data_IF_962033871732
#
_entry.id   IF_962033871732
#
_cell.length_a   1.000
_cell.length_b   1.000
_cell.length_c   1.000
_cell.angle_alpha   90.00
_cell.angle_beta   90.00
_cell.angle_gamma   90.00
#
_symmetry.space_group_name_H-M   'P 1'
#
loop_
_entity.id
_entity.type
_entity.pdbx_description
1 polymer ?
#
# COMPACT_ATOMS: atom_id res chain seq x y z
N UNK A 1 11.70 47.10 -26.09
CA UNK A 1 10.73 46.71 -27.03
C UNK A 1 10.75 45.12 -26.71
N UNK A 2 9.45 44.35 -26.32
CA UNK A 2 9.50 43.13 -26.12
C UNK A 2 8.75 42.11 -27.10
N UNK A 3 9.58 40.79 -27.84
CA UNK A 3 8.97 40.00 -28.36
C UNK A 3 8.04 38.90 -27.48
N UNK A 4 6.61 38.67 -27.82
CA UNK A 4 5.22 37.49 -27.62
C UNK A 4 5.55 36.22 -27.65
N UNK A 5 5.13 35.95 -26.48
CA UNK A 5 4.89 34.50 -26.25
C UNK A 5 2.89 34.17 -26.92
N UNK A 6 2.41 33.37 -27.72
CA UNK A 6 1.34 33.60 -28.12
C UNK A 6 0.74 32.37 -26.69
N UNK A 7 0.28 32.58 -26.28
CA UNK A 7 -0.96 31.28 -25.55
C UNK A 7 -1.89 31.16 -26.08
N UNK A 8 -2.20 29.89 -26.11
CA UNK A 8 -3.02 28.84 -26.95
C UNK A 8 -4.22 28.33 -25.35
N UNK A 9 -4.63 29.41 -25.11
CA UNK A 9 -6.06 28.94 -24.21
C UNK A 9 -6.88 27.83 -24.75
N UNK A 10 -6.27 26.55 -24.13
CA UNK A 10 -7.39 25.42 -24.21
C UNK A 10 -8.56 25.77 -23.16
N UNK A 11 -9.60 26.09 -23.93
CA UNK A 11 -10.85 26.36 -22.83
C UNK A 11 -11.36 24.92 -21.66
N UNK A 12 -11.16 25.82 -20.76
CA UNK A 12 -11.71 25.20 -19.33
C UNK A 12 -13.09 24.61 -18.63
N UNK A 13 -14.10 26.06 -20.25
CA UNK A 13 -15.57 25.83 -19.70
C UNK A 13 -16.09 24.71 -19.85
N UNK A 14 -15.80 23.82 -21.20
CA UNK A 14 -16.09 22.13 -21.23
C UNK A 14 -16.35 21.36 -20.43
N UNK A 15 -15.57 21.02 -19.32
CA UNK A 15 -14.80 20.52 -18.32
C UNK A 15 -16.36 20.86 -17.59
N UNK A 16 -16.56 21.61 -17.08
CA UNK A 16 -17.46 22.76 -16.35
C UNK A 16 -18.63 21.90 -16.00
N UNK A 17 -19.05 22.04 -17.34
CA UNK A 17 -20.49 21.78 -17.65
C UNK A 17 -20.74 20.14 -17.70
N UNK A 18 -19.75 19.24 -18.00
CA UNK A 18 -20.11 17.48 -17.67
C UNK A 18 -19.95 17.54 -16.34
N UNK A 19 -19.29 18.53 -15.21
CA UNK A 19 -19.21 18.31 -14.49
C UNK A 19 -20.71 19.07 -13.35
N UNK A 20 -21.51 19.89 -13.93
CA UNK A 20 -22.35 20.11 -13.51
C UNK A 20 -23.71 19.58 -13.96
N UNK A 21 -23.72 18.99 -15.26
CA UNK A 21 -24.66 17.84 -15.67
C UNK A 21 -24.86 16.50 -14.41
N UNK A 22 -23.35 16.29 -14.49
CA UNK A 22 -23.60 15.03 -13.43
C UNK A 22 -24.00 15.20 -11.98
N UNK A 23 -23.39 16.78 -11.82
CA UNK A 23 -23.59 17.03 -10.06
C UNK A 23 -25.00 17.53 -10.18
N UNK A 24 -25.83 18.16 -10.91
CA UNK A 24 -27.64 17.63 -10.86
C UNK A 24 -28.26 16.97 -11.49
N UNK A 25 -27.72 15.66 -11.85
CA UNK A 25 -28.23 14.52 -12.16
C UNK A 25 -28.29 13.73 -10.61
N UNK A 26 -26.89 13.85 -9.97
CA UNK A 26 -26.52 12.75 -8.83
C UNK A 26 -27.75 14.10 -7.45
N UNK A 27 -27.61 15.15 -7.81
CA UNK A 27 -29.13 16.01 -7.18
C UNK A 27 -29.92 16.09 -7.01
N UNK A 28 -30.58 15.51 -8.12
CA UNK A 28 -31.70 14.86 -8.47
C UNK A 28 -32.14 13.66 -7.86
N UNK A 29 -31.02 12.64 -8.08
CA UNK A 29 -31.42 11.40 -7.41
C UNK A 29 -31.45 11.44 -6.03
N UNK A 30 -30.71 12.05 -5.07
CA UNK A 30 -30.67 12.28 -3.67
C UNK A 30 -31.52 12.89 -3.14
N UNK A 31 -31.84 13.91 -3.92
CA UNK A 31 -33.23 14.69 -3.14
C UNK A 31 -34.66 13.98 -3.15
N UNK A 32 -34.61 12.99 -4.26
CA UNK A 32 -35.70 11.76 -4.10
C UNK A 32 -35.91 11.14 -3.09
N UNK A 33 -34.63 11.02 -2.16
CA UNK A 33 -34.48 9.69 -1.22
C UNK A 33 -34.69 10.28 0.53
N UNK A 34 -33.79 11.59 0.41
CA UNK A 34 -33.72 12.68 1.16
C UNK A 34 -34.82 12.84 1.98
N UNK A 35 -36.41 12.71 1.77
CA UNK A 35 -37.34 12.81 2.32
C UNK A 35 -38.10 11.94 3.80
N UNK A 36 -36.94 10.95 3.37
CA UNK A 36 -37.09 9.67 4.63
C UNK A 36 -36.81 9.64 5.64
N UNK A 37 -35.34 10.20 6.10
CA UNK A 37 -34.25 9.75 6.74
C UNK A 37 -33.67 10.85 7.52
N UNK A 38 -34.19 12.11 7.72
CA UNK A 38 -33.51 13.00 8.16
C UNK A 38 -34.26 13.84 9.70
N UNK A 39 -35.32 12.70 10.29
CA UNK A 39 -36.28 13.50 10.70
C UNK A 39 -35.75 13.07 12.93
N UNK A 40 -34.94 11.79 13.38
CA UNK A 40 -34.53 11.16 14.29
C UNK A 40 -33.20 11.32 14.82
N UNK A 41 -32.40 11.86 14.12
CA UNK A 41 -30.90 12.00 14.77
C UNK A 41 -30.80 13.29 16.21
N UNK A 42 -31.23 13.90 16.09
CA UNK A 42 -31.09 15.09 17.04
C UNK A 42 -32.31 15.17 18.00
N UNK A 43 -31.64 14.28 19.40
CA UNK A 43 -31.83 14.58 20.76
C UNK A 43 -31.74 13.15 21.50
N UNK A 44 -30.46 13.36 22.13
CA UNK A 44 -29.83 13.04 23.40
C UNK A 44 -28.41 13.57 24.04
N UNK A 45 -28.57 14.20 25.25
CA UNK A 45 -27.25 14.22 25.18
C UNK A 45 -26.80 13.04 26.47
N UNK A 46 -25.84 12.20 25.45
CA UNK A 46 -25.00 10.79 26.16
C UNK A 46 -24.23 10.86 27.04
N UNK A 47 -24.04 10.37 28.21
CA UNK A 47 -22.94 10.28 29.13
C UNK A 47 -22.21 9.06 28.45
N UNK A 48 -20.84 9.22 27.85
CA UNK A 48 -19.66 8.49 26.63
C UNK A 48 -19.87 6.71 27.71
N UNK A 49 -21.00 6.14 27.38
CA UNK A 49 -20.53 4.51 27.52
C UNK A 49 -19.59 3.33 26.69
N UNK A 50 -18.81 3.22 27.08
CA UNK A 50 -17.75 2.39 26.82
C UNK A 50 -18.35 1.20 26.22
N UNK A 51 -18.70 0.87 24.55
CA UNK A 51 -19.23 0.00 23.64
C UNK A 51 -17.81 -1.25 24.05
N UNK A 52 -18.70 -2.36 24.19
CA UNK A 52 -17.97 -3.52 24.83
C UNK A 52 -18.09 -4.58 23.43
N UNK A 53 -17.26 -5.10 23.40
CA UNK A 53 -16.98 -6.68 22.17
C UNK A 53 -18.12 -7.93 23.22
N UNK A 54 -18.49 -8.99 22.26
CA UNK A 54 -18.75 -9.96 22.70
C UNK A 54 -18.47 -10.48 23.86
N UNK A 55 -16.88 -10.39 23.60
CA UNK A 55 -16.23 -11.21 25.18
C UNK A 55 -16.04 -10.21 26.28
N UNK A 56 -17.09 -8.83 26.10
CA UNK A 56 -16.63 -8.27 27.30
C UNK A 56 -15.09 -7.18 27.49
N UNK A 57 -14.89 -7.24 26.24
CA UNK A 57 -13.74 -6.06 26.04
C UNK A 57 -14.02 -5.19 25.30
N UNK A 58 -13.29 -3.70 25.62
CA UNK A 58 -13.75 -2.16 25.32
C UNK A 58 -13.35 -2.94 23.68
N UNK A 59 -14.03 -1.90 22.70
CA UNK A 59 -13.92 -1.64 21.78
C UNK A 59 -13.03 -0.32 21.18
N UNK A 60 -11.71 -0.76 20.45
CA UNK A 60 -10.72 0.51 20.52
C UNK A 60 -10.63 0.28 19.18
N UNK A 61 -10.47 1.56 18.39
CA UNK A 61 -11.06 3.21 19.07
C UNK A 61 -12.74 2.88 18.86
N UNK A 62 -13.89 3.10 19.80
CA UNK A 62 -14.73 3.55 20.34
C UNK A 62 -15.44 3.77 18.88
N UNK A 63 -16.24 2.42 18.44
CA UNK A 63 -16.97 3.11 16.82
C UNK A 63 -18.60 3.89 17.48
N UNK A 64 -18.56 5.16 16.71
CA UNK A 64 -19.95 5.89 16.02
C UNK A 64 -21.04 5.19 16.37
N UNK A 65 -22.04 5.34 16.25
CA UNK A 65 -23.47 5.10 16.40
C UNK A 65 -24.09 5.00 14.41
N UNK A 66 -23.60 5.87 13.98
CA UNK A 66 -23.53 6.27 12.33
C UNK A 66 -23.44 4.63 11.84
N UNK A 67 -24.28 4.77 10.95
CA UNK A 67 -24.35 3.51 9.88
C UNK A 67 -23.17 3.80 8.76
N UNK A 68 -22.80 4.86 9.25
CA UNK A 68 -21.55 5.65 8.08
C UNK A 68 -20.31 5.18 8.61
N UNK A 69 -20.35 4.33 9.58
CA UNK A 69 -19.24 4.43 9.95
C UNK A 69 -18.54 3.27 9.91
N UNK A 70 -17.09 2.83 9.04
CA UNK A 70 -16.66 1.70 8.58
C UNK A 70 -16.34 1.04 9.55
N UNK A 71 -16.18 0.87 10.57
CA UNK A 71 -15.90 0.50 11.87
C UNK A 71 -17.00 -0.58 12.19
N UNK A 72 -18.03 -0.27 11.63
CA UNK A 72 -19.33 -1.05 11.48
C UNK A 72 -19.48 -1.64 10.54
N UNK A 73 -18.49 -2.20 9.76
CA UNK A 73 -19.29 -2.46 8.57
C UNK A 73 -18.67 -4.15 8.74
N UNK A 74 -20.02 -5.06 8.57
CA UNK A 74 -19.64 -6.38 8.60
C UNK A 74 -18.62 -7.19 7.85
N UNK A 75 -18.12 -8.08 8.67
CA UNK A 75 -16.60 -8.65 8.79
C UNK A 75 -16.41 -9.10 7.34
N UNK A 76 -17.25 -9.72 6.40
CA UNK A 76 -17.12 -10.15 4.88
C UNK A 76 -16.86 -8.37 4.00
N UNK A 77 -17.15 -7.61 4.35
CA UNK A 77 -17.05 -6.26 3.99
C UNK A 77 -15.60 -5.55 4.15
N UNK A 78 -15.48 -5.68 5.44
CA UNK A 78 -14.25 -5.01 6.16
C UNK A 78 -13.03 -6.49 5.27
N UNK A 79 -12.98 -7.74 5.17
CA UNK A 79 -11.98 -8.40 4.50
C UNK A 79 -11.99 -8.65 2.76
N UNK A 80 -13.48 -7.97 2.38
CA UNK A 80 -13.33 -7.89 1.16
C UNK A 80 -12.63 -6.31 0.52
N UNK A 81 -12.76 -5.35 1.46
CA UNK A 81 -11.65 -3.96 1.50
C UNK A 81 -10.39 -4.57 1.39
N UNK A 82 -9.92 -5.29 2.67
CA UNK A 82 -8.37 -5.47 3.02
C UNK A 82 -8.31 -6.19 1.47
N UNK A 83 -8.45 -7.42 1.32
CA UNK A 83 -8.15 -7.78 -0.17
C UNK A 83 -8.01 -6.96 -0.97
N UNK A 84 -9.53 -6.16 -1.52
CA UNK A 84 -9.01 -5.39 -2.43
C UNK A 84 -7.68 -4.06 -2.53
N UNK A 85 -7.57 -3.60 -2.05
CA UNK A 85 -6.88 -2.81 -0.74
C UNK A 85 -5.28 -3.51 -0.84
N UNK A 86 -5.01 -4.53 -0.42
CA UNK A 86 -3.74 -5.66 -0.35
C UNK A 86 -3.10 -5.94 -1.90
N UNK A 87 -4.38 -6.44 -2.82
CA UNK A 87 -3.60 -6.27 -4.32
C UNK A 87 -3.29 -5.70 -4.93
N UNK A 88 -4.36 -4.09 -4.81
CA UNK A 88 -3.37 -2.94 -5.07
C UNK A 88 -2.11 -2.72 -4.84
N UNK A 89 -1.92 -3.00 -3.95
CA UNK A 89 -0.10 -2.64 -3.00
C UNK A 89 0.40 -3.62 -3.76
N UNK A 90 0.34 -5.09 -3.97
CA UNK A 90 0.88 -6.41 -4.60
C UNK A 90 0.77 -6.17 -6.05
N UNK A 91 -0.47 -5.19 -6.82
CA UNK A 91 0.20 -4.74 -8.30
C UNK A 91 1.31 -3.84 -8.24
N UNK A 92 1.00 -2.91 -7.65
CA UNK A 92 2.02 -1.70 -7.23
C UNK A 92 3.68 -2.03 -7.45
N UNK A 93 3.83 -3.68 -6.76
CA UNK A 93 5.00 -4.10 -6.76
C UNK A 93 5.75 -4.76 -7.75
N UNK A 94 4.35 -5.71 -7.99
CA UNK A 94 4.29 -6.31 -9.07
C UNK A 94 4.78 -5.88 -10.27
N UNK A 95 4.04 -4.30 -10.76
CA UNK A 95 4.31 -4.03 -12.12
C UNK A 95 5.32 -3.13 -12.01
N UNK A 96 6.50 -2.57 -11.30
CA UNK A 96 7.98 -2.43 -11.03
C UNK A 96 8.65 -3.84 -11.43
N UNK A 97 8.72 -4.51 -10.66
CA UNK A 97 9.26 -5.88 -10.30
C UNK A 97 9.42 -6.60 -12.39
N UNK A 98 7.93 -6.43 -13.00
CA UNK A 98 7.92 -7.95 -13.60
C UNK A 98 9.02 -8.41 -14.68
N UNK A 99 9.51 -7.25 -15.29
CA UNK A 99 10.64 -6.57 -16.17
C UNK A 99 12.02 -6.77 -16.14
N UNK A 100 12.12 -7.03 -14.43
CA UNK A 100 13.28 -7.58 -14.64
C UNK A 100 14.52 -8.66 -14.93
N UNK A 101 13.30 -10.06 -15.50
CA UNK A 101 14.03 -11.15 -15.59
C UNK A 101 14.92 -11.06 -17.01
N UNK A 102 14.08 -10.05 -17.84
CA UNK A 102 13.37 -9.66 -19.13
C UNK A 102 14.51 -8.46 -19.60
N UNK A 103 15.61 -8.08 -18.66
CA UNK A 103 16.20 -6.50 -19.15
C UNK A 103 17.45 -7.24 -20.04
N UNK A 104 18.06 -8.06 -20.41
CA UNK A 104 18.78 -8.43 -21.21
C UNK A 104 18.09 -8.54 -22.93
N UNK A 105 17.15 -9.43 -22.94
CA UNK A 105 16.68 -8.92 -24.17
C UNK A 105 15.67 -7.46 -24.51
N UNK A 106 15.62 -7.05 -23.47
CA UNK A 106 14.78 -5.39 -23.85
C UNK A 106 16.16 -4.54 -24.48
N UNK A 107 17.78 -4.56 -23.58
CA UNK A 107 18.63 -4.07 -23.67
C UNK A 107 19.29 -4.21 -25.16
N UNK A 108 18.67 -5.56 -25.98
CA UNK A 108 19.40 -6.37 -27.02
C UNK A 108 18.36 -5.18 -28.15
N UNK A 109 17.21 -5.09 -27.89
CA UNK A 109 16.38 -4.78 -29.00
C UNK A 109 16.82 -3.35 -29.21
N UNK A 110 16.87 -2.29 -27.95
CA UNK A 110 16.95 -0.93 -27.60
C UNK A 110 19.12 -1.13 -27.73
N UNK A 111 19.63 -1.67 -28.60
CA UNK A 111 21.19 -1.97 -28.44
C UNK A 111 21.40 -0.57 -27.47
N UNK A 112 21.38 -1.26 -26.09
CA UNK A 112 21.94 -0.20 -25.26
C UNK A 112 23.07 -1.56 -24.33
N UNK A 113 23.20 -0.90 -23.19
CA UNK A 113 23.99 -1.68 -22.35
C UNK A 113 23.18 -2.35 -21.22
N UNK A 114 23.65 -3.29 -20.80
CA UNK A 114 22.54 -4.18 -19.77
C UNK A 114 22.70 -2.91 -18.58
N UNK A 115 23.05 -2.82 -18.04
CA UNK A 115 23.59 -1.24 -16.90
C UNK A 115 22.23 -0.13 -17.47
N UNK A 116 22.88 0.28 -18.42
CA UNK A 116 21.55 1.15 -18.84
C UNK A 116 20.66 0.51 -18.66
N UNK A 117 19.64 -0.66 -19.50
CA UNK A 117 18.32 -0.78 -19.05
C UNK A 117 17.94 -1.43 -17.80
N UNK A 118 18.70 -1.29 -16.90
CA UNK A 118 17.88 -1.27 -15.46
C UNK A 118 17.68 -0.28 -14.82
N UNK A 119 17.86 1.12 -15.35
CA UNK A 119 17.26 2.24 -14.98
C UNK A 119 15.87 2.72 -14.95
N UNK A 120 15.19 1.69 -16.52
CA UNK A 120 13.83 1.72 -16.35
C UNK A 120 13.08 1.09 -15.06
N UNK A 121 13.84 0.17 -14.43
CA UNK A 121 13.40 -0.45 -13.20
C UNK A 121 13.69 0.71 -11.76
N UNK A 122 14.84 1.11 -11.79
CA UNK A 122 15.57 2.38 -10.77
C UNK A 122 14.12 3.56 -11.14
N UNK A 123 14.41 4.06 -12.08
CA UNK A 123 13.62 5.36 -12.23
C UNK A 123 12.07 4.86 -11.70
N UNK A 124 10.90 4.03 -11.93
CA UNK A 124 10.11 3.76 -11.37
C UNK A 124 10.07 3.42 -9.88
N UNK A 125 11.38 2.74 -9.16
CA UNK A 125 11.19 2.60 -7.94
C UNK A 125 11.26 4.32 -7.37
N UNK A 126 12.30 5.27 -8.09
CA UNK A 126 12.71 6.57 -7.34
C UNK A 126 11.51 7.71 -7.37
N UNK A 127 10.45 7.08 -8.39
CA UNK A 127 9.44 8.18 -8.84
C UNK A 127 8.55 7.59 -7.67
N UNK A 128 8.06 6.36 -7.31
CA UNK A 128 7.27 5.55 -6.56
C UNK A 128 7.61 6.49 -4.88
N UNK A 129 8.72 6.72 -4.26
CA UNK A 129 8.94 7.76 -3.90
C UNK A 129 8.19 8.61 -3.20
N UNK A 130 7.71 9.18 -4.51
CA UNK A 130 7.13 11.06 -4.85
C UNK A 130 5.87 10.68 -4.52
N UNK A 131 5.38 9.88 -5.11
CA UNK A 131 4.07 9.62 -5.15
C UNK A 131 3.04 9.56 -3.52
N UNK A 132 3.64 9.27 -2.88
CA UNK A 132 2.75 9.24 -1.21
C UNK A 132 2.86 10.38 -0.41
N UNK A 133 3.70 11.22 -1.33
CA UNK A 133 3.87 12.64 -0.64
C UNK A 133 2.87 13.66 -1.46
N UNK A 134 2.54 13.07 -2.37
CA UNK A 134 0.84 13.78 -2.82
C UNK A 134 0.39 13.14 -2.61
N UNK A 135 -0.10 11.96 -2.80
CA UNK A 135 -1.44 11.08 -2.32
C UNK A 135 -1.59 11.38 -1.09
N UNK A 136 -0.82 10.97 0.02
CA UNK A 136 -1.69 10.68 1.21
C UNK A 136 -2.20 12.05 1.81
N UNK A 137 -1.95 13.39 1.69
CA UNK A 137 -2.86 14.45 1.94
C UNK A 137 -4.08 14.89 1.11
N UNK A 138 -3.81 14.44 -0.25
CA UNK A 138 -4.94 13.78 -1.11
C UNK A 138 -6.34 13.02 -0.46
N UNK A 139 -5.66 12.25 -0.19
CA UNK A 139 -6.49 10.91 0.29
C UNK A 139 -7.10 11.35 1.54
N UNK A 140 -6.16 12.19 2.41
CA UNK A 140 -7.17 12.33 4.09
C UNK A 140 -7.84 13.34 3.80
N UNK A 141 -8.10 14.11 3.04
CA UNK A 141 -9.50 15.45 2.77
C UNK A 141 -10.14 14.99 2.05
N UNK A 142 -9.79 14.66 0.24
CA UNK A 142 -10.92 14.11 -0.39
C UNK A 142 -11.67 12.91 -0.21
N UNK A 143 -11.05 11.87 0.49
CA UNK A 143 -11.19 10.44 0.45
C UNK A 143 -10.11 9.64 -0.01
N UNK A 144 -10.39 8.77 0.43
CA UNK A 144 -9.37 7.34 0.57
C UNK A 144 -10.05 6.83 -1.68
N UNK A 145 -11.10 6.52 -1.77
CA UNK A 145 -11.76 6.07 -2.63
C UNK A 145 -11.12 6.52 -4.02
N UNK A 146 -11.27 8.03 -4.07
CA UNK A 146 -11.19 8.64 -5.82
C UNK A 146 -9.49 8.20 -6.08
N UNK A 147 -8.81 8.40 -4.66
CA UNK A 147 -7.08 8.28 -5.06
C UNK A 147 -6.58 7.19 -5.72
N UNK A 148 -7.19 6.18 -4.94
CA UNK A 148 -7.15 4.67 -5.34
C UNK A 148 -7.45 4.55 -7.10
N UNK A 149 -8.44 5.05 -6.97
CA UNK A 149 -9.06 5.08 -8.51
C UNK A 149 -8.18 5.54 -9.12
N UNK A 150 -7.85 6.93 -8.74
CA UNK A 150 -6.91 7.81 -9.83
C UNK A 150 -5.52 6.75 -10.02
N UNK A 151 -5.27 6.74 -8.66
CA UNK A 151 -3.58 5.84 -9.31
C UNK A 151 -3.72 4.98 -9.94
N UNK A 152 -4.62 3.89 -9.95
CA UNK A 152 -4.90 2.64 -10.37
C UNK A 152 -4.93 3.32 -11.72
N UNK A 153 -5.81 3.84 -12.51
CA UNK A 153 -5.88 4.31 -13.82
C UNK A 153 -4.66 4.80 -14.72
N UNK A 154 -4.13 6.19 -13.78
CA UNK A 154 -2.77 6.28 -13.96
C UNK A 154 -1.80 4.77 -14.36
N UNK A 155 -1.63 3.77 -13.18
CA UNK A 155 -1.22 2.61 -13.18
C UNK A 155 -1.65 1.91 -15.03
N UNK A 156 -2.72 1.50 -14.84
CA UNK A 156 -3.20 1.03 -15.96
C UNK A 156 -2.36 2.10 -17.49
N UNK A 157 -2.90 3.39 -17.88
CA UNK A 157 -2.81 4.15 -18.79
C UNK A 157 -0.92 3.86 -19.35
N UNK A 158 -0.07 4.29 -17.85
CA UNK A 158 1.43 4.12 -18.06
C UNK A 158 2.04 2.42 -18.37
N UNK A 159 1.33 1.67 -17.86
CA UNK A 159 1.72 0.58 -18.64
C UNK A 159 1.43 0.30 -19.67
N UNK A 160 0.00 0.59 -19.89
CA UNK A 160 0.05 0.49 -21.99
C UNK A 160 0.82 1.22 -22.52
N UNK A 161 1.05 2.71 -22.07
CA UNK A 161 2.44 3.13 -22.21
C UNK A 161 4.13 2.71 -22.51
N UNK A 162 4.62 1.64 -21.51
CA UNK A 162 5.41 1.10 -21.00
C UNK A 162 5.45 -0.11 -22.29
N UNK A 163 4.37 -0.75 -22.73
CA UNK A 163 4.31 -1.68 -23.69
C UNK A 163 4.31 -1.28 -24.97
N UNK A 164 3.91 -0.01 -25.36
CA UNK A 164 3.81 0.18 -26.33
C UNK A 164 4.98 1.30 -26.80
N UNK A 165 5.51 1.32 -26.09
CA UNK A 165 7.11 2.06 -25.92
C UNK A 165 8.15 1.39 -27.20
N UNK A 166 8.12 2.72 -28.19
CA UNK A 166 9.34 2.49 -29.60
C UNK A 166 10.55 3.10 -29.11
N UNK A 167 10.82 3.47 -27.91
CA UNK A 167 12.00 4.04 -27.68
C UNK A 167 12.61 4.24 -26.27
N UNK A 168 13.91 3.86 -25.91
CA UNK A 168 14.30 3.44 -24.44
C UNK A 168 14.09 5.32 -23.57
N UNK A 169 13.78 6.23 -24.12
CA UNK A 169 13.53 7.12 -23.92
C UNK A 169 11.71 7.15 -23.23
N UNK A 170 11.20 7.31 -24.23
CA UNK A 170 9.77 6.78 -24.41
C UNK A 170 9.09 5.58 -22.86
N UNK A 171 10.14 4.67 -22.73
CA UNK A 171 9.94 4.06 -21.69
C UNK A 171 10.24 4.44 -20.44
N UNK A 172 11.23 4.91 -20.34
CA UNK A 172 11.54 5.59 -18.69
C UNK A 172 11.16 6.66 -18.49
N UNK A 173 10.16 7.47 -19.32
CA UNK A 173 8.71 8.38 -19.12
C UNK A 173 7.98 7.54 -18.55
N UNK A 174 7.55 7.08 -19.17
CA UNK A 174 6.22 5.93 -19.18
C UNK A 174 6.54 5.15 -17.65
N UNK A 175 7.62 4.66 -17.48
CA UNK A 175 8.01 4.13 -16.35
C UNK A 175 7.99 4.82 -15.07
N UNK A 176 8.60 6.41 -15.31
CA UNK A 176 8.33 7.36 -13.90
C UNK A 176 7.06 7.42 -14.15
N UNK A 177 6.40 7.71 -14.69
CA UNK A 177 4.83 7.75 -14.46
C UNK A 177 3.79 6.80 -13.60
N UNK A 178 4.48 5.59 -14.32
CA UNK A 178 4.19 4.00 -13.59
C UNK A 178 4.51 3.62 -12.12
N UNK A 179 6.17 4.74 -11.65
CA UNK A 179 6.17 4.45 -10.53
C UNK A 179 5.62 5.20 -9.54
N UNK A 180 5.14 6.77 -10.04
CA UNK A 180 4.49 7.25 -9.48
C UNK A 180 3.39 6.98 -9.18
N UNK A 181 2.16 6.75 -10.00
CA UNK A 181 0.84 6.60 -10.23
C UNK A 181 0.18 5.74 -9.32
N UNK A 182 0.79 4.42 -8.87
CA UNK A 182 0.39 3.08 -8.40
C UNK A 182 0.68 3.43 -6.91
N UNK A 183 1.61 3.93 -6.61
CA UNK A 183 2.41 4.01 -5.08
C UNK A 183 1.45 4.83 -4.52
N UNK A 184 -0.02 5.22 -4.49
CA UNK A 184 -0.24 6.03 -3.70
C UNK A 184 -1.14 4.58 -2.58
N UNK A 185 -1.49 3.48 -3.66
CA UNK A 185 -1.41 2.05 -2.77
C UNK A 185 -0.89 1.69 -1.77
N UNK A 186 0.28 1.83 -2.01
CA UNK A 186 1.52 1.80 -0.83
C UNK A 186 1.79 2.20 0.62
N UNK A 187 1.36 3.20 0.28
CA UNK A 187 1.13 4.62 1.46
C UNK A 187 0.09 4.07 2.25
N UNK A 188 -1.25 4.44 1.09
CA UNK A 188 -2.79 4.58 1.74
C UNK A 188 -3.66 3.56 2.41
N UNK A 189 -2.91 2.17 2.17
CA UNK A 189 -3.37 0.95 2.58
C UNK A 189 -3.31 0.45 3.75
N UNK A 190 -1.95 0.85 4.22
CA UNK A 190 -1.97 0.35 5.82
C UNK A 190 -2.95 1.80 6.45
N UNK A 191 -3.00 3.07 6.11
CA UNK A 191 -4.42 3.91 6.44
C UNK A 191 -5.72 3.50 6.35
N UNK A 192 -6.41 2.58 5.31
CA UNK A 192 -7.49 2.04 5.33
C UNK A 192 -7.60 0.62 6.30
N UNK A 193 -6.48 0.14 6.65
CA UNK A 193 -6.51 -0.87 7.37
C UNK A 193 -6.68 -0.31 8.79
N UNK A 194 -6.64 1.07 9.18
CA UNK A 194 -6.59 1.64 10.46
C UNK A 194 -8.17 2.02 10.42
N UNK A 195 -8.63 2.39 9.24
CA UNK A 195 -10.25 3.50 8.97
C UNK A 195 -11.11 2.40 9.53
N UNK A 196 -10.57 1.01 9.36
CA UNK A 196 -11.91 -0.10 9.15
C UNK A 196 -11.47 -1.25 10.46
N UNK A 197 -10.21 -1.48 10.77
CA UNK A 197 -10.73 -2.33 12.06
C UNK A 197 -9.73 -1.87 12.98
N UNK A 198 -10.66 -2.24 14.52
CA UNK A 198 -10.56 -2.59 15.53
C UNK A 198 -8.58 -2.84 16.21
N UNK A 199 -8.40 -2.33 16.78
CA UNK A 199 -6.61 -2.59 17.59
C UNK A 199 -6.63 -3.83 17.86
N UNK A 200 -7.37 -4.65 18.07
CA UNK A 200 -7.35 -5.98 18.88
C UNK A 200 -7.09 -7.08 17.22
N UNK A 201 -7.77 -6.51 15.93
CA UNK A 201 -7.75 -7.16 14.89
C UNK A 201 -6.82 -6.55 13.84
N UNK A 202 -6.21 -5.41 13.89
CA UNK A 202 -5.33 -4.39 13.35
C UNK A 202 -4.36 -5.34 12.60
N UNK A 203 -3.67 -6.12 13.73
CA UNK A 203 -2.43 -6.69 13.21
C UNK A 203 -2.36 -7.82 12.51
N UNK A 204 -3.58 -8.92 12.40
CA UNK A 204 -3.78 -9.55 11.73
C UNK A 204 -3.79 -8.72 10.31
N UNK A 205 -4.75 -7.75 10.28
CA UNK A 205 -5.37 -7.50 8.78
C UNK A 205 -4.12 -6.61 8.27
N UNK A 206 -2.98 -6.06 8.89
CA UNK A 206 -2.11 -5.09 8.70
C UNK A 206 -1.08 -6.57 8.03
N UNK A 207 -0.72 -7.71 9.04
CA UNK A 207 0.00 -8.69 8.42
C UNK A 207 0.04 -9.18 6.91
N UNK A 208 -1.88 -9.08 7.00
CA UNK A 208 -2.30 -9.81 5.56
C UNK A 208 -1.81 -8.66 3.94
N UNK A 209 -1.99 -7.41 4.56
CA UNK A 209 -1.62 -6.38 3.75
C UNK A 209 0.08 -5.95 3.50
N UNK A 210 1.13 -6.10 4.95
CA UNK A 210 2.55 -6.36 4.12
C UNK A 210 2.69 -7.41 3.50
N UNK A 211 2.21 -8.92 3.74
CA UNK A 211 2.35 -10.24 2.90
C UNK A 211 2.04 -9.74 1.44
N UNK A 212 1.13 -9.19 1.25
CA UNK A 212 0.58 -8.83 -0.30
C UNK A 212 1.68 -8.00 -0.78
N UNK A 213 2.01 -6.55 0.07
CA UNK A 213 2.57 -5.66 -0.44
C UNK A 213 4.21 -6.29 -1.08
N UNK A 214 4.63 -7.20 -0.19
CA UNK A 214 6.30 -7.56 -0.23
C UNK A 214 6.17 -8.86 -1.05
N UNK A 215 4.99 -9.24 -1.45
CA UNK A 215 5.43 -10.92 -2.49
C UNK A 215 4.78 -10.16 -3.70
N UNK A 216 4.46 -8.98 -3.88
CA UNK A 216 4.16 -8.58 -5.24
C UNK A 216 5.49 -8.18 -6.16
N UNK A 217 6.67 -7.58 -5.21
CA UNK A 217 8.31 -7.61 -6.20
C UNK A 217 8.20 -8.82 -6.57
N UNK A 218 8.07 -9.94 -5.64
CA UNK A 218 9.09 -11.47 -5.41
C UNK A 218 8.05 -12.35 -6.89
N UNK A 219 7.00 -12.19 -6.90
CA UNK A 219 5.80 -12.83 -7.88
C UNK A 219 6.46 -12.43 -9.06
N UNK A 220 6.42 -11.15 -9.27
CA UNK A 220 6.99 -10.76 -10.58
C UNK A 220 8.05 -11.30 -11.50
N UNK A 221 8.87 -11.54 -10.73
CA UNK A 221 10.29 -11.86 -11.74
C UNK A 221 9.30 -13.18 -12.23
N UNK A 222 9.03 -14.19 -11.23
CA UNK A 222 8.37 -15.76 -11.67
C UNK A 222 7.82 -15.46 -13.14
N UNK A 223 6.49 -14.23 -12.94
CA UNK A 223 5.69 -14.76 -14.17
C UNK A 223 6.41 -13.73 -15.20
N UNK A 224 7.26 -12.82 -14.89
CA UNK A 224 7.92 -11.89 -16.46
C UNK A 224 9.10 -12.67 -16.95
N UNK A 225 9.11 -13.75 -16.23
CA UNK A 225 10.30 -14.66 -16.80
C UNK A 225 9.99 -15.88 -17.88
N UNK A 226 8.55 -16.31 -17.41
CA UNK A 226 7.67 -16.99 -18.55
C UNK A 226 7.34 -16.51 -19.79
N UNK A 227 6.61 -15.16 -19.06
CA UNK A 227 6.00 -13.96 -20.30
C UNK A 227 7.15 -13.36 -21.05
N UNK A 228 8.14 -13.19 -20.71
CA UNK A 228 9.23 -12.82 -21.69
C UNK A 228 9.69 -14.08 -22.39
N UNK A 229 10.12 -14.83 -21.86
CA UNK A 229 10.30 -16.15 -22.74
C UNK A 229 9.61 -16.40 -24.21
N UNK A 230 8.08 -16.51 -23.67
CA UNK A 230 7.36 -17.11 -24.74
C UNK A 230 6.00 -15.51 -25.63
N UNK A 231 6.34 -15.05 -25.44
CA UNK A 231 5.96 -13.44 -25.95
C UNK A 231 6.62 -12.59 -25.97
N UNK A 232 7.65 -12.45 -25.24
CA UNK A 232 8.15 -11.38 -25.23
C UNK A 232 8.49 -10.23 -23.90
N UNK A 233 9.34 -8.88 -23.54
CA UNK A 233 9.57 -7.95 -22.55
C UNK A 233 8.33 -7.21 -22.64
N UNK A 234 7.95 -6.61 -24.00
CA UNK A 234 6.30 -5.82 -23.95
C UNK A 234 5.54 -6.75 -23.37
N UNK A 235 5.39 -8.11 -23.45
CA UNK A 235 4.03 -9.03 -22.88
C UNK A 235 4.21 -8.63 -21.18
N UNK A 236 5.46 -8.36 -20.57
CA UNK A 236 5.49 -8.26 -19.10
C UNK A 236 4.25 -6.68 -18.78
N UNK A 237 4.83 -5.96 -19.82
CA UNK A 237 3.51 -4.98 -19.56
C UNK A 237 2.59 -4.26 -19.64
N UNK A 238 2.41 -5.74 -20.59
CA UNK A 238 0.54 -5.69 -20.95
C UNK A 238 -0.08 -7.02 -20.18
N UNK A 239 0.56 -7.64 -18.89
CA UNK A 239 -0.26 -8.35 -18.01
C UNK A 239 -0.43 -7.49 -16.87
N UNK A 240 0.34 -6.55 -16.60
CA UNK A 240 0.56 -5.26 -15.77
C UNK A 240 -0.81 -4.81 -15.88
N UNK A 241 -0.62 -4.10 -17.23
CA UNK A 241 -1.78 -3.30 -17.99
C UNK A 241 -3.25 -4.40 -17.70
N UNK A 242 -3.55 -5.27 -18.40
CA UNK A 242 -5.02 -5.72 -18.04
C UNK A 242 -4.71 -6.11 -16.54
N UNK A 243 -4.18 -6.91 -15.31
CA UNK A 243 -4.04 -6.63 -14.18
C UNK A 243 -4.69 -5.37 -13.51
N UNK A 244 -3.94 -4.36 -13.69
CA UNK A 244 -4.65 -2.93 -13.74
C UNK A 244 -6.10 -2.65 -13.70
N UNK A 245 -5.97 -2.91 -15.02
CA UNK A 245 -7.08 -2.75 -15.73
C UNK A 245 -8.36 -3.15 -15.49
N UNK A 246 -8.41 -4.59 -14.76
CA UNK A 246 -9.25 -5.09 -13.75
C UNK A 246 -9.42 -4.50 -12.69
N UNK A 247 -8.57 -4.43 -12.34
CA UNK A 247 -8.42 -3.85 -10.38
C UNK A 247 -9.24 -2.36 -10.66
N UNK A 248 -8.88 -1.67 -11.57
CA UNK A 248 -10.10 -0.48 -11.61
C UNK A 248 -11.52 -0.43 -11.89
N UNK A 249 -11.79 -1.74 -13.32
CA UNK A 249 -13.35 -1.77 -12.62
C UNK A 249 -13.61 -2.56 -11.33
N UNK A 250 -12.97 -3.38 -10.45
CA UNK A 250 -12.94 -3.66 -9.37
C UNK A 250 -13.19 -2.63 -8.11
N UNK A 251 -11.85 -2.08 -8.46
CA UNK A 251 -12.47 -1.15 -7.12
C UNK A 251 -13.58 0.10 -7.39
N UNK A 252 -13.80 0.24 -8.88
CA UNK A 252 -15.08 1.46 -9.61
C UNK A 252 -16.07 0.74 -8.80
N UNK A 253 -16.00 -0.66 -8.46
CA UNK A 253 -18.01 -1.13 -8.09
C UNK A 253 -18.16 -1.69 -6.63
N UNK A 254 -16.89 -2.08 -6.08
CA UNK A 254 -16.90 -2.67 -4.67
C UNK A 254 -15.79 -2.25 -3.67
N UNK A 255 -15.62 -1.16 -3.89
CA UNK A 255 -14.67 -0.47 -2.89
C UNK A 255 -15.47 1.20 -2.17
N UNK A 256 -15.85 0.71 -0.98
CA UNK A 256 -16.37 1.60 -0.31
C UNK A 256 -15.98 2.91 0.22
N UNK A 257 -15.98 4.08 0.16
CA UNK A 257 -15.35 4.91 0.93
C UNK A 257 -14.82 4.64 2.36
N UNK A 258 -14.23 4.49 3.07
CA UNK A 258 -13.29 4.20 4.12
C UNK A 258 -12.82 5.50 5.01
N UNK A 259 -12.71 6.85 4.72
CA UNK A 259 -12.28 7.52 5.93
C UNK A 259 -13.81 8.73 6.19
N UNK A 260 -13.60 8.20 7.49
CA UNK A 260 -14.82 9.04 8.38
C UNK A 260 -14.15 9.90 9.49
N UNK A 261 -14.62 11.18 10.00
CA UNK A 261 -14.54 12.04 10.86
C UNK A 261 -15.41 11.53 12.24
N UNK A 262 -14.06 10.99 12.83
CA UNK A 262 -15.18 10.59 14.47
C UNK A 262 -15.35 12.07 15.12
N UNK A 263 -16.00 12.40 15.52
CA UNK A 263 -16.44 13.63 16.90
C UNK A 263 -15.18 12.55 17.61
N UNK A 264 -14.36 13.82 18.31
CA UNK A 264 -13.23 13.22 19.35
C UNK A 264 -13.69 12.47 20.54
N UNK A 265 -14.03 11.38 20.81
CA UNK A 265 -14.44 10.39 20.98
C UNK A 265 -13.41 9.44 22.12
N UNK A 266 -12.06 9.27 21.18
CA UNK A 266 -10.60 9.06 21.57
C UNK A 266 -10.49 9.51 23.44
N UNK A 267 -11.62 9.20 24.09
CA UNK A 267 -11.31 9.13 25.84
C UNK A 267 -9.53 7.92 25.88
N UNK A 268 -8.39 8.64 26.26
CA UNK A 268 -7.39 7.62 26.20
C UNK A 268 -7.73 5.62 26.53
N UNK A 269 -6.96 5.08 26.07
CA UNK A 269 -7.47 3.91 25.95
C UNK A 269 -7.21 3.91 27.75
N UNK A 270 -6.64 4.67 28.67
CA UNK A 270 -6.51 4.89 30.08
C UNK A 270 -7.90 4.83 30.78
N UNK A 271 -8.78 6.30 30.31
CA UNK A 271 -9.90 6.56 30.59
C UNK A 271 -11.00 6.18 30.24
N UNK A 272 -10.71 4.72 29.34
CA UNK A 272 -11.64 3.40 28.85
C UNK A 272 -11.90 2.91 29.93
N UNK A 273 -10.47 2.56 30.26
CA UNK A 273 -9.99 1.44 31.33
C UNK A 273 -10.72 1.92 32.83
N UNK A 274 -10.80 2.72 33.15
CA UNK A 274 -10.90 3.09 34.39
C UNK A 274 -12.79 3.25 34.56
N UNK A 275 -13.45 4.10 33.39
CA UNK A 275 -14.89 3.77 33.22
C UNK A 275 -14.89 2.29 33.19
N UNK A 276 -14.49 1.53 32.50
CA UNK A 276 -14.63 0.06 32.59
C UNK A 276 -14.87 -0.79 34.23
N UNK A 277 -13.92 -0.35 35.26
CA UNK A 277 -13.77 -0.73 36.41
C UNK A 277 -15.19 0.30 37.34
N UNK A 278 -15.95 1.01 36.99
CA UNK A 278 -16.50 1.82 37.53
C UNK A 278 -18.01 1.41 37.12
N UNK A 279 -18.37 0.38 35.96
CA UNK A 279 -19.72 0.27 35.13
C UNK A 279 -20.00 -1.65 35.03
N UNK A 280 -21.20 -1.52 35.62
CA UNK A 280 -22.22 -3.20 35.57
C UNK A 280 -21.76 -3.74 34.13
N UNK A 281 -21.68 -4.99 34.15
CA UNK A 281 -21.20 -5.57 32.55
C UNK A 281 -22.85 -5.54 31.87
N UNK A 282 -22.37 -4.74 30.82
CA UNK A 282 -23.61 -3.62 30.01
C UNK A 282 -23.45 -5.23 28.49
N UNK A 283 -24.45 -5.13 27.80
CA UNK A 283 -24.98 -6.36 27.04
C UNK A 283 -23.45 -5.52 25.63
N UNK A 284 -23.48 -6.50 24.59
CA UNK A 284 -22.23 -6.71 23.51
C UNK A 284 -23.07 -5.57 22.54
N UNK A 285 -21.78 -4.64 22.03
CA UNK A 285 -22.42 -3.54 21.19
C UNK A 285 -22.84 -4.36 19.72
N UNK A 286 -24.59 -4.02 19.24
CA UNK A 286 -24.99 -4.32 18.40
C UNK A 286 -24.49 -3.28 17.18
N UNK A 287 -23.60 -3.74 16.57
CA UNK A 287 -23.18 -2.13 15.35
C UNK A 287 -24.84 -2.60 14.89
N UNK A 288 -25.06 -0.98 13.79
CA UNK A 288 -26.26 -0.76 13.17
C UNK A 288 -26.31 -1.59 11.94
N UNK A 289 -27.52 -2.47 11.47
CA UNK A 289 -27.42 -3.06 10.18
C UNK A 289 -26.77 -2.00 9.05
N UNK A 290 -26.00 -2.58 8.46
CA UNK A 290 -25.88 -1.58 7.02
C UNK A 290 -26.71 -2.40 6.10
N UNK A 291 -27.66 -1.00 5.59
CA UNK A 291 -28.60 -0.96 4.11
C UNK A 291 -27.82 -0.84 2.89
N UNK A 292 -28.16 -2.17 2.05
CA UNK A 292 -27.46 -1.70 1.20
C UNK A 292 -27.54 -0.31 0.27
N UNK A 293 -28.50 0.40 0.34
CA UNK A 293 -28.55 2.07 0.51
C UNK A 293 -27.20 2.53 0.50
N UNK A 294 -27.08 2.44 2.08
CA UNK A 294 -25.62 3.04 2.35
C UNK A 294 -24.51 3.03 2.42
N UNK A 295 -24.70 1.47 1.89
CA UNK A 295 -23.05 0.94 0.95
C UNK A 295 -23.24 1.26 -0.44
N UNK A 296 -24.01 1.40 -1.41
CA UNK A 296 -24.09 2.36 -2.58
C UNK A 296 -23.92 3.47 -2.39
N UNK A 297 -23.88 4.57 -1.54
CA UNK A 297 -23.70 6.03 -1.00
C UNK A 297 -22.60 5.74 -0.90
N UNK A 298 -21.76 4.86 -0.16
CA UNK A 298 -20.29 5.28 -0.09
C UNK A 298 -19.35 4.56 -1.17
N UNK A 299 -20.20 4.00 -2.29
CA UNK A 299 -19.68 3.50 -3.26
C UNK A 299 -20.00 5.07 -4.19
N UNK A 300 -20.08 5.87 -3.85
CA UNK A 300 -20.03 7.86 -4.57
C UNK A 300 -18.75 7.95 -4.77
N UNK A 301 -18.52 8.51 -5.82
CA UNK A 301 -17.05 8.82 -6.53
C UNK A 301 -16.64 9.46 -5.03
N UNK A 302 -17.26 10.70 -4.78
CA UNK A 302 -17.21 11.55 -3.18
C UNK A 302 -18.14 11.63 -2.25
N UNK A 303 -17.73 11.55 -1.28
CA UNK A 303 -18.22 11.64 -0.12
C UNK A 303 -19.05 13.04 -0.03
N UNK A 304 -20.19 12.83 -0.48
CA UNK A 304 -21.07 14.36 -0.16
C UNK A 304 -21.12 14.77 1.41
N UNK A 305 -21.33 13.76 2.06
CA UNK A 305 -21.21 13.94 3.59
C UNK A 305 -20.28 14.50 4.07
N UNK A 306 -19.29 14.79 3.65
CA UNK A 306 -18.20 15.14 4.30
C UNK A 306 -17.38 16.48 3.45
N UNK A 307 -17.93 17.81 3.52
CA UNK A 307 -16.98 18.78 2.59
C UNK A 307 -15.78 19.00 3.03
N UNK A 308 -14.59 19.09 2.35
CA UNK A 308 -13.26 19.04 2.76
C UNK A 308 -12.61 20.33 3.85
N UNK A 309 -12.67 19.36 4.79
CA UNK A 309 -12.25 19.79 6.20
C UNK A 309 -11.72 20.88 6.68
N UNK A 310 -10.62 20.80 5.51
CA UNK A 310 -9.37 21.98 5.41
C UNK A 310 -9.05 22.16 4.32
N UNK A 311 -8.99 23.26 3.72
CA UNK A 311 -7.70 23.29 2.28
C UNK A 311 -6.22 23.62 2.86
N UNK A 312 -5.89 22.42 1.58
CA UNK A 312 -4.70 21.68 1.46
C UNK A 312 -3.16 22.53 1.26
N UNK A 313 -2.66 22.99 2.12
CA UNK A 313 -1.41 23.71 2.10
C UNK A 313 -0.39 23.14 1.40
N UNK A 314 0.79 23.65 0.66
CA UNK A 314 2.03 22.90 0.53
C UNK A 314 2.71 22.15 1.75
N UNK A 315 2.53 23.16 2.63
CA UNK A 315 3.31 22.36 3.76
C UNK A 315 2.62 21.08 4.42
N UNK A 316 1.86 20.65 3.74
CA UNK A 316 0.93 19.75 4.09
C UNK A 316 1.46 18.17 3.42
N UNK A 317 2.20 18.67 2.41
CA UNK A 317 3.16 17.37 1.36
C UNK A 317 4.27 17.41 1.40
N UNK A 318 4.84 18.23 2.28
CA UNK A 318 6.34 18.06 2.50
C UNK A 318 6.85 18.68 3.67
N UNK A 319 6.33 19.26 4.25
CA UNK A 319 6.81 19.66 5.72
C UNK A 319 6.49 18.82 6.87
N UNK A 320 4.82 18.53 6.67
CA UNK A 320 4.32 17.48 7.42
C UNK A 320 4.83 16.32 7.68
N UNK A 321 5.11 15.47 6.52
CA UNK A 321 6.25 14.14 6.12
C UNK A 321 7.14 14.43 7.06
N UNK A 322 7.94 15.02 6.37
CA UNK A 322 9.46 15.59 7.14
C UNK A 322 9.52 15.72 8.82
N UNK A 323 8.43 16.48 8.87
CA UNK A 323 8.89 16.86 10.18
C UNK A 323 8.18 15.71 11.30
N UNK A 324 7.79 14.74 10.64
CA UNK A 324 7.66 13.48 11.58
C UNK A 324 8.55 12.99 11.78
N UNK A 325 9.68 13.06 11.12
CA UNK A 325 11.13 12.31 11.62
C UNK A 325 12.40 13.21 12.46
N UNK A 326 11.37 14.09 13.41
CA UNK A 326 12.08 14.71 14.49
C UNK A 326 11.56 13.48 15.87
N UNK A 327 10.79 12.70 15.80
CA UNK A 327 10.31 11.53 16.58
C UNK A 327 11.21 10.48 16.54
N UNK A 328 12.37 10.32 17.28
CA UNK A 328 12.96 9.01 17.08
C UNK A 328 12.46 7.96 16.67
N UNK A 329 11.47 7.55 17.27
CA UNK A 329 10.14 6.52 17.29
C UNK A 329 9.95 6.30 15.89
N UNK A 330 10.14 7.31 14.78
CA UNK A 330 9.51 6.97 13.70
C UNK A 330 10.50 7.47 13.09
N UNK A 331 11.78 7.36 13.11
CA UNK A 331 13.02 8.06 12.40
C UNK A 331 14.03 6.43 12.31
N UNK A 332 13.81 5.77 13.49
CA UNK A 332 14.92 4.79 13.25
C UNK A 332 14.19 3.78 13.00
N UNK A 333 12.85 3.44 13.10
CA UNK A 333 12.34 2.18 12.13
C UNK A 333 12.31 2.46 11.11
N UNK A 334 12.40 3.45 9.99
CA UNK A 334 11.54 4.39 8.92
C UNK A 334 12.97 3.78 7.86
N UNK A 335 14.47 4.76 9.02
CA UNK A 335 16.10 4.24 8.49
C UNK A 335 16.24 2.88 8.32
N UNK A 336 16.16 2.34 9.42
CA UNK A 336 16.03 0.91 9.30
C UNK A 336 15.22 -0.01 7.77
N UNK A 337 14.37 0.16 7.82
CA UNK A 337 13.29 -0.52 7.00
C UNK A 337 14.07 0.06 5.60
N UNK A 338 13.95 1.03 5.31
CA UNK A 338 14.77 1.69 3.95
C UNK A 338 16.16 1.11 3.88
N UNK A 339 16.78 0.81 4.74
CA UNK A 339 18.10 0.27 4.35
C UNK A 339 17.83 -1.18 3.89
N UNK A 340 17.15 -2.02 4.77
CA UNK A 340 16.72 -3.45 5.37
C UNK A 340 15.81 -3.93 3.50
N UNK A 341 14.95 -2.62 3.13
CA UNK A 341 14.16 -2.74 1.81
C UNK A 341 15.55 -2.45 0.77
N UNK A 342 16.13 -1.64 0.69
CA UNK A 342 17.19 -1.12 -0.28
C UNK A 342 17.98 -2.56 -0.25
N UNK A 343 19.09 -3.10 0.60
CA UNK A 343 20.18 -4.11 0.73
C UNK A 343 19.23 -5.52 0.22
N UNK A 344 17.91 -5.33 0.67
CA UNK A 344 17.51 -7.25 1.11
C UNK A 344 16.45 -7.90 -0.03
N UNK A 345 15.91 -6.34 -0.61
CA UNK A 345 14.73 -6.68 -1.80
C UNK A 345 15.31 -5.88 -2.72
N UNK A 346 15.47 -4.93 -3.24
CA UNK A 346 16.25 -3.72 -4.41
C UNK A 346 17.13 -4.41 -4.92
N UNK A 347 18.66 -4.76 -4.19
CA UNK A 347 19.48 -4.79 -5.24
C UNK A 347 19.63 -6.19 -5.77
N UNK A 348 19.12 -7.33 -4.75
CA UNK A 348 19.18 -8.69 -5.27
C UNK A 348 18.44 -9.06 -6.46
N UNK A 349 16.91 -7.82 -6.50
CA UNK A 349 15.80 -7.99 -7.81
C UNK A 349 16.87 -7.56 -9.10
N UNK A 350 17.70 -6.66 -9.30
CA UNK A 350 18.68 -5.89 -10.18
C UNK A 350 20.05 -6.44 -10.79
N UNK A 351 20.79 -6.45 -9.36
CA UNK A 351 22.22 -7.04 -9.88
C UNK A 351 22.35 -8.70 -10.05
N UNK A 352 21.44 -9.42 -9.31
CA UNK A 352 21.07 -11.15 -9.68
C UNK A 352 20.76 -11.46 -11.03
N UNK A 353 19.81 -10.87 -11.62
CA UNK A 353 19.59 -10.98 -12.80
C UNK A 353 21.01 -10.50 -14.14
N UNK A 354 21.47 -9.62 -14.05
CA UNK A 354 22.70 -9.80 -15.01
C UNK A 354 24.01 -10.67 -14.38
N UNK A 355 24.28 -10.38 -13.16
CA UNK A 355 24.95 -11.77 -12.64
C UNK A 355 24.72 -12.99 -13.37
N UNK A 356 23.40 -13.82 -12.56
CA UNK A 356 23.21 -15.01 -13.42
C UNK A 356 23.33 -14.98 -14.53
N UNK A 357 23.03 -13.85 -15.40
CA UNK A 357 23.16 -13.95 -16.88
C UNK A 357 24.80 -14.51 -17.42
N UNK A 358 25.11 -13.17 -16.82
CA UNK A 358 26.89 -13.27 -17.26
C UNK A 358 27.54 -14.60 -16.72
N UNK A 359 27.42 -15.02 -15.14
CA UNK A 359 27.96 -16.04 -14.92
C UNK A 359 27.75 -17.59 -14.89
N UNK A 360 26.58 -17.44 -14.82
CA UNK A 360 25.89 -19.06 -15.32
C UNK A 360 24.94 -19.50 -16.20
N UNK A 361 25.04 -18.07 -17.42
CA UNK A 361 24.66 -18.25 -18.65
C UNK A 361 22.64 -18.57 -18.24
N UNK A 362 22.26 -18.28 -17.74
CA UNK A 362 20.84 -18.33 -17.18
C UNK A 362 19.79 -17.55 -18.04
N UNK A 363 18.92 -18.27 -18.79
CA UNK A 363 17.86 -17.78 -19.71
C UNK A 363 16.95 -17.38 -18.79
N UNK A 364 16.15 -16.09 -19.42
CA UNK A 364 14.96 -15.33 -18.67
C UNK A 364 14.11 -16.41 -17.26
N UNK A 365 13.82 -17.74 -17.91
CA UNK A 365 13.32 -18.28 -17.12
C UNK A 365 13.48 -18.75 -16.08
N UNK A 366 15.01 -19.45 -15.81
CA UNK A 366 15.64 -19.73 -15.10
C UNK A 366 16.41 -18.55 -13.72
N UNK A 367 16.95 -17.51 -14.19
CA UNK A 367 16.56 -16.17 -14.04
C UNK A 367 15.20 -15.78 -13.08
N UNK A 368 14.23 -15.97 -13.59
CA UNK A 368 12.98 -15.86 -13.16
C UNK A 368 12.64 -16.64 -11.62
N UNK A 369 12.73 -17.90 -11.94
CA UNK A 369 12.54 -18.08 -10.89
C UNK A 369 13.81 -18.79 -9.46
N UNK A 370 15.14 -18.48 -10.54
CA UNK A 370 16.19 -18.30 -9.30
C UNK A 370 15.97 -16.85 -8.19
N UNK A 371 15.59 -15.45 -8.58
CA UNK A 371 15.32 -14.62 -8.52
C UNK A 371 13.55 -14.47 -7.25
N UNK A 372 12.89 -15.14 -8.22
CA UNK A 372 11.82 -15.01 -7.86
C UNK A 372 11.10 -15.97 -6.26
N UNK A 373 11.48 -17.44 -6.55
CA UNK A 373 10.98 -18.34 -5.71
C UNK A 373 11.78 -18.18 -4.56
N UNK A 374 13.31 -18.27 -4.42
CA UNK A 374 13.82 -17.39 -2.94
C UNK A 374 13.47 -16.25 -2.31
N UNK A 375 13.09 -15.42 -2.63
CA UNK A 375 12.33 -14.36 -2.07
C UNK A 375 10.91 -14.31 -1.75
N UNK A 376 10.34 -15.33 -2.29
CA UNK A 376 8.66 -15.18 -2.13
C UNK A 376 8.91 -16.38 -1.19
N UNK A 377 9.61 -17.55 -1.41
CA UNK A 377 9.36 -18.32 0.21
C UNK A 377 10.00 -17.67 1.79
N UNK A 378 11.02 -16.92 1.31
CA UNK A 378 12.06 -15.83 2.67
C UNK A 378 10.86 -15.26 2.81
N UNK A 379 10.40 -14.16 2.13
CA UNK A 379 9.03 -13.40 2.44
C UNK A 379 7.80 -13.83 3.26
N UNK A 380 7.44 -14.87 2.84
CA UNK A 380 6.44 -15.29 3.16
C UNK A 380 6.45 -15.81 4.24
N UNK A 381 7.30 -16.73 4.70
CA UNK A 381 7.38 -17.14 5.94
C UNK A 381 8.25 -16.09 6.82
N UNK A 382 8.70 -15.09 6.61
CA UNK A 382 8.70 -13.89 7.56
C UNK A 382 7.61 -13.30 7.77
N UNK A 383 6.74 -12.74 6.92
CA UNK A 383 5.79 -12.14 7.37
C UNK A 383 4.27 -13.08 8.03
N UNK A 384 4.19 -14.40 7.22
CA UNK A 384 3.84 -15.06 8.58
C UNK A 384 3.89 -15.27 9.93
N UNK A 385 5.74 -15.66 10.54
CA UNK A 385 5.91 -15.25 11.42
C UNK A 385 5.85 -14.22 12.33
N UNK A 386 5.77 -12.97 11.45
CA UNK A 386 6.23 -11.77 12.13
C UNK A 386 4.83 -11.61 12.80
N UNK A 387 3.45 -11.18 12.35
CA UNK A 387 2.71 -11.54 13.25
C UNK A 387 2.36 -11.32 14.73
N UNK A 388 2.14 -13.43 14.70
CA UNK A 388 1.97 -13.96 15.94
C UNK A 388 3.29 -13.76 16.73
N UNK A 389 4.30 -13.54 16.45
CA UNK A 389 5.52 -13.11 17.10
C UNK A 389 5.64 -12.00 18.13
N UNK A 390 5.17 -10.81 17.21
CA UNK A 390 5.07 -9.45 17.38
C UNK A 390 3.56 -9.24 18.31
N UNK A 391 2.65 -10.12 18.31
CA UNK A 391 1.43 -10.04 19.06
C UNK A 391 1.77 -10.95 20.25
N UNK A 392 2.25 -11.69 20.54
CA UNK A 392 2.75 -12.66 21.80
C UNK A 392 3.87 -12.00 22.41
N UNK A 393 4.81 -10.81 21.77
CA UNK A 393 5.74 -9.80 22.37
C UNK A 393 4.87 -9.08 23.20
N UNK A 394 3.90 -7.83 22.98
CA UNK A 394 3.03 -7.24 23.35
C UNK A 394 2.04 -7.37 23.97
N UNK A 395 1.51 -9.00 23.90
CA UNK A 395 0.57 -9.46 24.52
C UNK A 395 1.37 -9.89 26.11
N UNK A 396 2.41 -10.37 25.79
CA UNK A 396 3.95 -10.59 27.25
C UNK A 396 3.93 -8.84 27.88
N UNK A 397 4.22 -8.00 27.59
CA UNK A 397 4.50 -7.20 27.99
C UNK A 397 3.27 -5.94 28.27
N UNK A 398 1.93 -6.14 27.59
CA UNK A 398 0.74 -5.82 28.73
C UNK A 398 0.49 -6.71 30.10
N UNK A 399 0.50 -7.79 29.92
CA UNK A 399 0.34 -8.53 31.27
C UNK A 399 1.48 -8.30 32.30
N UNK A 400 2.35 -8.26 31.79
CA UNK A 400 3.35 -7.53 33.15
C UNK A 400 2.99 -6.13 33.29
N UNK A 401 2.65 -4.64 32.94
CA UNK A 401 2.15 -4.09 32.76
C UNK A 401 0.70 -4.03 33.75
N UNK A 402 0.01 -4.65 33.64
CA UNK A 402 -1.14 -4.53 34.31
C UNK A 402 -0.77 -5.10 35.49
N UNK A 403 0.33 -6.34 35.95
CA UNK A 403 0.94 -6.38 37.32
C UNK A 403 1.55 -5.22 38.14
N UNK A 404 1.83 -4.46 37.37
CA UNK A 404 2.50 -3.42 37.74
C UNK A 404 1.55 -2.12 37.61
N UNK A 405 0.43 -2.00 37.60
CA UNK A 405 -0.23 -0.95 37.38
C UNK A 405 0.01 -0.34 36.39
N UNK A 406 0.72 -0.29 35.68
CA UNK A 406 1.24 0.51 34.12
C UNK A 406 0.53 0.39 32.76
N UNK A 407 0.67 1.49 31.95
CA UNK A 407 0.20 1.19 30.69
C UNK A 407 1.57 0.70 30.00
N UNK A 408 0.97 -0.48 29.38
CA UNK A 408 2.02 -1.19 28.32
C UNK A 408 3.07 -0.08 27.19
N UNK A 409 4.36 0.31 27.37
CA UNK A 409 4.73 1.20 26.69
C UNK A 409 4.01 0.25 24.88
N UNK A 410 3.80 1.60 23.73
CA UNK A 410 3.73 1.16 22.42
C UNK A 410 5.11 0.47 21.53
N UNK A 411 5.65 0.94 22.17
CA UNK A 411 7.45 0.33 21.76
C UNK A 411 7.85 -0.62 21.92
N UNK A 412 7.17 -1.77 22.54
CA UNK A 412 7.55 -2.97 22.73
C UNK A 412 7.65 -3.72 21.52
N UNK A 413 6.86 -3.51 20.54
CA UNK A 413 6.80 -4.28 19.18
C UNK A 413 8.24 -3.78 18.23
N UNK A 414 8.73 -2.67 18.87
CA UNK A 414 9.95 -1.92 18.22
C UNK A 414 10.81 -3.01 18.59
N UNK A 415 11.21 -3.81 19.50
CA UNK A 415 12.10 -5.08 20.01
C UNK A 415 11.91 -6.09 19.30
N UNK A 416 11.02 -6.48 18.39
CA UNK A 416 10.91 -7.19 17.30
C UNK A 416 11.65 -7.03 16.43
N UNK A 417 12.42 -6.04 15.92
CA UNK A 417 13.73 -5.79 14.79
C UNK A 417 14.84 -6.18 14.87
N UNK A 418 15.15 -6.51 16.46
CA UNK A 418 16.30 -7.06 16.72
C UNK A 418 16.43 -8.64 15.96
N UNK A 419 15.59 -9.25 15.33
CA UNK A 419 15.24 -10.65 14.87
C UNK A 419 15.68 -10.65 13.37
N UNK A 420 15.05 -9.26 12.46
CA UNK A 420 15.41 -8.69 11.11
C UNK A 420 16.96 -7.85 11.46
N UNK A 421 17.51 -7.45 12.04
CA UNK A 421 18.79 -6.82 12.17
C UNK A 421 20.26 -8.23 12.29
N UNK A 422 19.89 -9.03 12.55
CA UNK A 422 20.76 -10.46 12.70
C UNK A 422 20.54 -11.11 11.14
N UNK A 423 19.22 -11.72 11.12
CA UNK A 423 18.62 -12.64 9.35
C UNK A 423 18.72 -11.83 8.29
N UNK A 424 18.81 -10.57 8.12
CA UNK A 424 19.50 -9.72 7.33
C UNK A 424 20.51 -9.83 6.42
N UNK A 425 21.93 -9.60 7.44
CA UNK A 425 23.05 -9.40 7.35
C UNK A 425 23.29 -10.70 6.75
N UNK A 426 22.99 -11.96 7.68
CA UNK A 426 23.04 -13.44 7.41
C UNK A 426 22.90 -13.50 6.03
N UNK A 427 21.41 -13.61 5.57
CA UNK A 427 20.63 -13.79 4.53
C UNK A 427 21.88 -13.34 3.39
N UNK A 428 22.00 -11.75 3.11
CA UNK A 428 23.02 -11.04 2.55
C UNK A 428 24.73 -11.77 2.62
N UNK A 429 25.27 -11.94 3.35
CA UNK A 429 26.53 -12.66 3.00
C UNK A 429 26.60 -13.91 2.75
N UNK A 430 25.31 -14.44 2.54
CA UNK A 430 25.20 -16.14 1.90
C UNK A 430 25.29 -15.73 0.22
N UNK A 431 24.07 -14.96 0.25
CA UNK A 431 24.31 -14.58 -1.52
C UNK A 431 25.91 -14.10 -1.62
N UNK A 432 26.43 -13.40 -1.08
CA UNK A 432 27.61 -12.78 -1.76
C UNK A 432 28.42 -13.77 -1.87
N UNK A 433 28.69 -14.67 -0.54
CA UNK A 433 29.11 -15.51 -1.03
C UNK A 433 29.49 -16.82 -1.60
N UNK A 434 28.01 -17.55 -2.19
CA UNK A 434 27.63 -17.68 -3.55
C UNK A 434 27.79 -17.47 -4.75
N UNK A 435 28.18 -16.02 -4.78
CA UNK A 435 28.78 -15.40 -5.89
C UNK A 435 30.35 -15.29 -5.84
N UNK A 436 30.73 -14.98 -4.57
CA UNK A 436 32.39 -15.14 -5.26
C UNK A 436 33.29 -16.66 -5.30
N UNK A 437 32.49 -17.66 -4.39
CA UNK A 437 33.26 -18.72 -4.57
C UNK A 437 33.02 -18.77 -6.11
N UNK A 438 32.26 -18.86 -7.13
CA UNK A 438 32.64 -19.20 -8.63
C UNK A 438 33.15 -18.04 -9.36
N UNK A 439 33.12 -17.14 -8.87
CA UNK A 439 33.62 -15.62 -9.67
C UNK A 439 35.25 -16.10 -9.64
N UNK A 440 35.62 -16.07 -8.16
CA UNK A 440 37.31 -15.88 -8.24
C UNK A 440 37.25 -16.89 -7.39
N UNK A 441 37.50 -17.79 -6.59
CA UNK A 441 37.42 -19.23 -5.94
C UNK A 441 37.74 -20.32 -7.10
N UNK A 442 36.82 -20.83 -7.88
CA UNK A 442 36.90 -21.67 -8.79
C UNK A 442 37.69 -22.05 -9.82
N UNK A 443 37.72 -20.77 -10.20
CA UNK A 443 38.97 -21.05 -11.77
C UNK A 443 40.15 -20.54 -11.28
N UNK A 444 39.95 -19.82 -10.27
CA UNK A 444 42.20 -19.89 -9.79
C UNK A 444 41.59 -21.74 -9.02
N UNK A 445 41.47 -22.02 -8.53
CA UNK A 445 41.63 -23.58 -7.91
C UNK A 445 41.47 -24.43 -8.93
N UNK A 446 41.22 -24.35 -10.55
CA UNK A 446 41.17 -25.09 -11.08
C UNK A 446 42.36 -24.76 -12.07
N UNK A 447 42.80 -23.40 -12.34
CA UNK A 447 44.30 -23.53 -13.01
C UNK A 447 45.04 -23.43 -11.81
N UNK A 448 44.91 -24.15 -10.43
CA UNK A 448 45.84 -24.86 -9.72
C UNK A 448 46.12 -26.43 -9.56
N UNK A 449 45.34 -26.97 -10.09
CA UNK A 449 44.70 -28.53 -10.51
C UNK A 449 44.95 -28.74 -11.82
N UNK A 450 44.91 -27.89 -13.22
CA UNK A 450 45.63 -28.13 -14.31
C UNK A 450 47.24 -27.53 -14.49
#
# INVERSE_FOLDING_TARGET
MGWGFHKYHVNMCSLSLVWKVLYTLTQLLTMALDDEYVGEAEKEGLAIRVKLDGNGLPLIPQPSDSPLDPLNYPNWIKYAILLQVSFLAFLATLNVAIINPAVVPLADEFNIAHVTATYQTTVAIGTSALGPLLFTPFANVYGRRPIYLLSTLIGFASAVGSAKAKSFATLIVARAINGFGPSAALALGAGTVVDVFYTHQRGKAMGLFTLMLTNGAHLAPIVGGYVARDRGWRWCFWVGAILNGVMVVVVFFFLPETVFDRPDQSADEEVIVEKLNTSDPKEPYAAPSMSMATYMRRLCLWDLDRPPTRQLRISDFIIKPLSMLKYPSVTFPALYYAITYGFASIEPALTLATLFTQIYHFDTVRNGLANGVSLLVGASLGELCSGPVTDRMMMRARRQAMKNGDAAPSEVRLQGIWAGAVTVPVGLLQVLSLSSWKVTLKPKLKAQMD
#
